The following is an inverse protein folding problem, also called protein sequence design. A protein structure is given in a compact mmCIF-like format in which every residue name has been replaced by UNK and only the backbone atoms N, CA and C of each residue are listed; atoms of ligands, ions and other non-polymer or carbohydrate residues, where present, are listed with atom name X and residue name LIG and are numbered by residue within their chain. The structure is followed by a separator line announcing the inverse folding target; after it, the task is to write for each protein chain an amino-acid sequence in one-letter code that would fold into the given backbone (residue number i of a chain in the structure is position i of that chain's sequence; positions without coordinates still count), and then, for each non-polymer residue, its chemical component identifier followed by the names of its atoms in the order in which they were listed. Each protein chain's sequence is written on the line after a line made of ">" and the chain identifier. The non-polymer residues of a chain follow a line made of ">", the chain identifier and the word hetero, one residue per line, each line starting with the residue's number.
data_IF_165592391402
#
_entry.id   IF_165592391402
#
_cell.length_a   1.000
_cell.length_b   1.000
_cell.length_c   1.000
_cell.angle_alpha   90.00
_cell.angle_beta   90.00
_cell.angle_gamma   90.00
#
_symmetry.space_group_name_H-M   'P 1'
#
loop_
_entity.id
_entity.type
_entity.pdbx_description
1 polymer ?
#
# COMPACT_ATOMS: atom_id res chain seq x y z
N UNK A 1 -19.80 17.05 -0.67
CA UNK A 1 -19.93 18.31 -1.20
C UNK A 1 -20.89 18.86 -1.73
N UNK A 2 -21.58 18.48 -1.66
CA UNK A 2 -23.43 19.20 -2.64
C UNK A 2 -24.04 20.06 -1.23
N UNK A 3 -23.53 19.69 -0.10
CA UNK A 3 -24.36 20.44 0.92
C UNK A 3 -23.26 21.37 1.56
N UNK A 4 -24.14 22.93 1.39
CA UNK A 4 -23.06 24.04 2.02
C UNK A 4 -22.31 23.82 3.45
N UNK A 5 -22.19 22.86 3.87
CA UNK A 5 -21.43 22.12 5.51
C UNK A 5 -20.24 21.03 4.97
N UNK A 6 -19.60 22.04 4.74
CA UNK A 6 -18.42 20.73 4.48
C UNK A 6 -17.25 21.12 5.55
N UNK A 7 -15.97 20.05 5.78
CA UNK A 7 -15.43 19.83 6.80
C UNK A 7 -14.47 20.77 6.97
N UNK A 8 -13.96 21.33 7.49
CA UNK A 8 -12.56 22.11 7.39
C UNK A 8 -11.39 21.45 7.21
N UNK A 9 -11.31 19.79 7.66
CA UNK A 9 -10.13 19.01 7.59
C UNK A 9 -10.86 17.60 6.81
N UNK A 10 -10.19 17.15 6.24
CA UNK A 10 -10.74 15.86 5.67
C UNK A 10 -9.10 15.13 5.07
N UNK A 11 -9.61 13.78 5.47
CA UNK A 11 -8.66 12.37 5.69
C UNK A 11 -9.20 12.18 4.14
N UNK A 12 -7.53 11.72 3.39
CA UNK A 12 -7.74 10.74 2.01
C UNK A 12 -6.64 9.89 1.72
N UNK A 13 -6.44 9.22 0.71
CA UNK A 13 -5.65 8.69 -0.16
C UNK A 13 -4.39 9.40 -0.64
N UNK A 14 -3.33 9.25 -0.90
CA UNK A 14 -2.33 9.86 -1.29
C UNK A 14 -2.79 9.23 -3.07
N UNK A 15 -3.36 9.59 -3.87
CA UNK A 15 -4.14 8.65 -4.76
C UNK A 15 -5.16 9.76 -6.07
N UNK A 16 -5.47 9.46 -7.12
CA UNK A 16 -6.57 10.42 -7.66
C UNK A 16 -7.71 11.49 -7.18
N UNK A 17 -8.08 10.63 -5.67
CA UNK A 17 -8.41 11.83 -4.86
C UNK A 17 -8.12 13.01 -4.54
N UNK A 18 -6.85 12.98 -4.03
CA UNK A 18 -5.85 14.06 -3.61
C UNK A 18 -5.80 14.96 -4.74
N UNK A 19 -5.36 14.64 -5.76
CA UNK A 19 -5.73 15.25 -7.20
C UNK A 19 -6.59 16.03 -7.44
N UNK A 20 -7.49 15.47 -7.36
CA UNK A 20 -9.67 16.07 -7.96
C UNK A 20 -10.09 16.64 -6.67
N UNK A 21 -9.57 17.26 -6.19
CA UNK A 21 -9.06 17.92 -4.60
C UNK A 21 -8.14 18.97 -5.20
N UNK A 22 -7.00 18.73 -5.28
CA UNK A 22 -5.75 20.23 -5.49
C UNK A 22 -6.27 20.39 -6.99
N UNK A 23 -6.81 20.07 -8.19
CA UNK A 23 -7.09 20.60 -9.83
C UNK A 23 -8.57 21.25 -9.31
N UNK A 24 -9.62 21.17 -8.26
CA UNK A 24 -11.06 21.80 -8.19
C UNK A 24 -10.24 22.72 -6.89
N UNK A 25 -9.29 23.15 -6.38
CA UNK A 25 -9.04 24.53 -5.52
C UNK A 25 -9.62 24.38 -4.61
N UNK A 26 -10.12 22.97 -3.90
CA UNK A 26 -10.80 22.52 -3.01
C UNK A 26 -9.73 23.08 -1.58
N UNK A 27 -8.22 22.74 -1.65
CA UNK A 27 -7.18 22.72 -0.70
C UNK A 27 -6.17 23.85 -0.52
N UNK A 28 -6.53 24.37 0.98
CA UNK A 28 -5.80 25.26 1.40
C UNK A 28 -3.88 24.99 1.47
N UNK A 29 -3.23 25.97 0.46
CA UNK A 29 -2.09 26.17 0.97
C UNK A 29 -1.40 25.79 2.22
N UNK A 30 -0.99 24.94 2.70
CA UNK A 30 -0.09 24.76 4.31
C UNK A 30 1.16 25.05 4.32
N UNK A 31 1.65 25.42 3.32
CA UNK A 31 3.36 25.78 3.32
C UNK A 31 4.07 26.26 5.13
N UNK A 32 3.15 27.35 5.61
CA UNK A 32 3.81 28.07 6.54
C UNK A 32 3.31 26.31 7.83
N UNK A 33 2.97 25.57 7.70
CA UNK A 33 2.74 25.14 8.43
C UNK A 33 3.76 23.81 9.31
N UNK A 34 4.34 24.29 10.53
CA UNK A 34 5.62 23.88 10.89
C UNK A 34 5.56 22.51 10.99
N UNK A 35 4.73 21.73 11.41
CA UNK A 35 4.63 19.77 10.96
C UNK A 35 5.42 19.24 9.75
N UNK A 36 4.97 20.21 8.55
CA UNK A 36 5.70 19.57 7.71
C UNK A 36 6.88 19.55 7.60
N UNK A 37 8.09 19.90 8.36
CA UNK A 37 9.67 19.90 8.54
C UNK A 37 9.58 18.11 9.43
N UNK A 38 8.69 17.92 9.95
CA UNK A 38 8.72 16.93 10.39
C UNK A 38 8.39 15.39 9.75
N UNK A 39 7.78 15.55 8.35
CA UNK A 39 7.17 14.79 7.64
C UNK A 39 8.89 14.32 6.80
N UNK A 40 8.59 12.74 6.75
CA UNK A 40 10.06 12.11 5.45
C UNK A 40 9.82 12.91 4.29
N UNK A 41 10.71 13.44 3.63
CA UNK A 41 10.53 14.19 2.71
C UNK A 41 10.11 13.00 1.13
N UNK A 42 10.39 11.71 1.11
CA UNK A 42 9.43 10.60 0.17
C UNK A 42 7.86 10.84 0.00
N UNK A 43 7.69 11.04 0.95
CA UNK A 43 6.25 11.06 1.33
C UNK A 43 5.47 12.24 0.88
N UNK A 44 6.26 13.86 1.16
CA UNK A 44 6.44 15.06 0.26
C UNK A 44 6.40 15.02 -1.05
N UNK A 45 7.27 14.07 -1.70
CA UNK A 45 7.38 13.74 -2.89
C UNK A 45 6.39 13.17 -3.97
N UNK A 46 6.09 12.19 -3.34
CA UNK A 46 4.56 11.30 -3.69
C UNK A 46 3.73 12.37 -4.05
N UNK A 47 3.14 13.11 -2.87
CA UNK A 47 2.35 14.54 -2.81
C UNK A 47 2.42 15.24 -4.09
N UNK A 48 3.99 15.33 -4.49
CA UNK A 48 4.31 16.37 -5.26
C UNK A 48 4.20 15.70 -6.73
N UNK A 49 4.58 14.68 -6.95
CA UNK A 49 4.53 13.76 -8.26
C UNK A 49 2.36 13.35 -8.13
N UNK A 50 1.83 13.26 -7.87
CA UNK A 50 0.02 13.19 -7.87
C UNK A 50 -0.35 14.62 -8.26
N UNK A 51 0.38 15.67 -8.24
CA UNK A 51 0.37 16.90 -8.58
C UNK A 51 0.53 16.85 -10.24
N UNK A 52 -0.61 16.25 -11.28
CA UNK A 52 -0.47 15.99 -12.81
C UNK A 52 -0.21 17.47 -13.29
N UNK A 53 -0.80 19.00 -12.86
CA UNK A 53 -0.63 20.12 -12.87
C UNK A 53 0.32 20.50 -11.74
N UNK A 54 1.31 20.75 -11.61
CA UNK A 54 1.93 21.28 -10.44
C UNK A 54 1.53 22.49 -10.03
N UNK A 55 1.47 23.08 -8.38
CA UNK A 55 1.34 24.30 -7.77
C UNK A 55 2.00 24.54 -7.29
N UNK A 56 2.17 25.55 -6.93
CA UNK A 56 3.41 26.17 -5.58
C UNK A 56 2.44 25.71 -4.34
N UNK A 57 3.74 25.59 -3.31
CA UNK A 57 2.80 25.28 -2.11
C UNK A 57 2.75 23.85 -1.85
N UNK A 58 2.23 23.32 -0.51
CA UNK A 58 1.89 22.25 0.00
C UNK A 58 0.60 22.19 0.39
N UNK A 59 -0.29 21.02 0.60
CA UNK A 59 -1.81 20.82 0.47
C UNK A 59 -2.05 19.58 1.30
N UNK A 60 -1.18 18.79 1.41
CA UNK A 60 -1.54 17.81 2.47
C UNK A 60 -0.29 17.72 3.50
N UNK A 61 -0.77 16.81 4.59
CA UNK A 61 0.18 16.00 5.53
C UNK A 61 0.31 14.65 5.40
N UNK A 62 0.82 14.13 4.86
CA UNK A 62 0.95 12.51 5.07
C UNK A 62 1.35 11.82 6.03
N UNK A 63 0.28 11.50 6.37
CA UNK A 63 0.41 10.70 8.13
C UNK A 63 0.92 9.23 8.47
N UNK A 64 0.32 8.20 7.24
CA UNK A 64 0.95 7.12 7.55
C UNK A 64 0.49 6.23 6.00
N UNK A 65 1.43 5.78 5.82
CA UNK A 65 1.54 4.63 4.87
C UNK A 65 1.56 3.09 5.00
N UNK A 66 1.20 2.70 3.71
CA UNK A 66 0.81 1.58 3.98
C UNK A 66 2.37 0.85 3.27
N UNK A 67 2.15 -0.73 3.37
CA UNK A 67 3.16 -1.68 2.47
C UNK A 67 2.52 -2.95 1.46
N UNK A 68 2.19 -2.89 0.78
CA UNK A 68 1.46 -3.93 0.03
C UNK A 68 3.18 -4.90 -0.66
N UNK A 69 2.39 -6.14 -0.52
CA UNK A 69 3.46 -7.91 -0.88
C UNK A 69 2.57 -8.81 -0.37
N UNK A 70 3.01 -9.49 -0.07
CA UNK A 70 2.32 -10.81 0.43
C UNK A 70 2.19 -10.94 2.20
N UNK A 71 0.51 -11.19 2.46
CA UNK A 71 0.46 -11.32 3.45
C UNK A 71 0.34 -13.08 3.58
N UNK A 72 1.36 -13.70 4.38
CA UNK A 72 1.66 -15.20 5.36
C UNK A 72 1.01 -15.24 6.14
N UNK A 73 0.40 -16.56 6.26
CA UNK A 73 0.19 -17.30 7.59
C UNK A 73 0.64 -17.85 8.18
N UNK A 74 2.00 -17.41 9.79
CA UNK A 74 3.29 -18.00 10.17
C UNK A 74 3.05 -18.82 10.98
N UNK A 75 1.60 -19.55 11.31
CA UNK A 75 1.34 -21.09 12.22
C UNK A 75 1.16 -22.19 11.35
N UNK A 76 1.03 -21.83 9.83
CA UNK A 76 0.54 -22.40 8.71
C UNK A 76 2.21 -23.36 7.97
N UNK A 77 3.20 -21.46 7.83
CA UNK A 77 4.54 -21.87 7.27
C UNK A 77 5.30 -22.64 8.65
N UNK A 78 5.37 -22.49 9.76
CA UNK A 78 6.12 -22.90 10.54
C UNK A 78 5.96 -24.22 10.97
N UNK A 79 4.29 -25.19 10.53
CA UNK A 79 3.84 -26.46 11.03
C UNK A 79 4.47 -27.40 10.07
N UNK A 80 4.60 -26.71 8.73
CA UNK A 80 4.95 -27.46 7.33
C UNK A 80 6.17 -26.96 7.21
N UNK A 81 6.94 -26.31 8.05
CA UNK A 81 8.53 -25.82 7.52
C UNK A 81 8.86 -25.18 5.87
N UNK A 82 8.06 -24.11 5.71
CA UNK A 82 7.85 -23.71 4.76
C UNK A 82 8.70 -22.64 4.55
N UNK A 83 9.77 -21.99 4.01
CA UNK A 83 10.59 -20.69 3.90
C UNK A 83 9.94 -19.51 3.18
N UNK A 84 10.68 -18.44 3.32
CA UNK A 84 10.27 -16.94 2.76
C UNK A 84 11.10 -17.14 1.43
N UNK A 85 10.24 -16.86 -0.06
CA UNK A 85 10.75 -17.00 -1.41
C UNK A 85 11.55 -15.30 -1.17
N UNK A 86 12.88 -15.54 -1.77
CA UNK A 86 13.56 -14.26 -2.28
C UNK A 86 13.65 -14.30 -3.80
N UNK A 87 13.37 -14.50 -4.07
CA UNK A 87 13.12 -15.07 -5.92
C UNK A 87 11.54 -15.52 -6.33
N UNK A 88 11.04 -14.83 -7.72
CA UNK A 88 10.33 -15.15 -8.29
C UNK A 88 10.70 -16.67 -8.79
N UNK A 89 11.51 -17.25 -8.84
CA UNK A 89 11.47 -19.00 -9.14
C UNK A 89 11.16 -19.59 -7.97
N UNK A 90 11.67 -19.36 -6.91
CA UNK A 90 11.33 -19.68 -5.19
C UNK A 90 9.89 -19.63 -4.77
N UNK A 91 9.60 -18.65 -5.40
CA UNK A 91 8.24 -18.06 -4.83
C UNK A 91 7.16 -19.41 -6.09
N UNK A 92 7.56 -19.61 -7.14
CA UNK A 92 6.33 -20.75 -7.84
C UNK A 92 6.89 -22.17 -6.91
N UNK A 93 8.01 -22.45 -6.83
CA UNK A 93 7.99 -23.60 -6.23
C UNK A 93 8.01 -23.72 -4.69
N UNK A 94 7.35 -22.43 -3.80
CA UNK A 94 7.03 -22.49 -2.83
C UNK A 94 4.91 -22.96 -2.87
N UNK A 95 4.62 -22.16 -4.17
CA UNK A 95 3.64 -22.44 -4.63
C UNK A 95 3.19 -23.90 -4.55
N UNK A 96 4.03 -24.56 -5.56
CA UNK A 96 4.00 -25.70 -5.87
C UNK A 96 3.83 -26.91 -4.85
N UNK A 97 5.24 -26.26 -4.20
CA UNK A 97 4.74 -27.00 -2.64
C UNK A 97 3.51 -27.08 -1.83
N UNK A 98 3.16 -25.50 -1.32
CA UNK A 98 1.72 -25.79 -1.11
C UNK A 98 0.57 -26.26 -1.61
N UNK A 99 0.98 -26.43 -2.85
CA UNK A 99 -0.47 -27.20 -3.42
C UNK A 99 -0.54 -28.57 -3.62
N UNK A 100 0.94 -29.23 -3.59
CA UNK A 100 1.16 -30.61 -3.81
C UNK A 100 1.22 -31.08 -2.06
N UNK A 101 1.06 -30.41 -1.34
CA UNK A 101 0.16 -30.53 0.22
C UNK A 101 -0.63 -31.13 0.29
N UNK A 102 -1.86 -30.32 -0.32
CA UNK A 102 -3.01 -30.19 -0.45
C UNK A 102 -3.85 -28.99 0.21
N UNK A 103 -2.93 -27.91 0.62
CA UNK A 103 -3.50 -26.74 0.72
C UNK A 103 -3.84 -25.68 -0.20
N UNK A 104 -4.14 -24.71 -0.01
CA UNK A 104 -4.63 -23.63 -1.52
C UNK A 104 -3.41 -22.47 -0.70
N UNK A 105 -2.50 -22.28 -2.10
CA UNK A 105 -1.46 -21.50 -1.49
C UNK A 105 -1.64 -19.68 -1.51
N UNK A 106 -2.70 -19.21 -2.48
CA UNK A 106 -3.06 -18.56 -2.72
C UNK A 106 -4.73 -17.93 -2.17
N UNK A 107 -5.39 -17.04 -1.85
CA UNK A 107 -6.99 -16.64 -2.49
C UNK A 107 -6.61 -15.44 -3.24
N UNK A 108 -7.90 -14.80 -3.66
CA UNK A 108 -7.96 -13.54 -4.47
C UNK A 108 -9.08 -13.09 -4.40
N UNK A 109 -9.63 -11.69 -3.91
CA UNK A 109 -10.62 -11.19 -3.86
C UNK A 109 -10.98 -10.39 -5.10
N UNK A 110 -11.04 -10.87 -6.40
CA UNK A 110 -10.86 -10.18 -7.78
C UNK A 110 -12.35 -9.81 -8.39
N UNK A 111 -13.40 -10.19 -7.25
CA UNK A 111 -14.75 -9.52 -7.81
C UNK A 111 -14.60 -7.79 -7.44
N UNK A 112 -14.29 -7.53 -6.59
CA UNK A 112 -13.52 -6.37 -5.78
C UNK A 112 -12.48 -5.60 -6.99
N UNK A 113 -12.75 -4.94 -8.35
CA UNK A 113 -11.54 -4.89 -9.24
C UNK A 113 -10.32 -4.52 -8.81
N UNK A 114 -10.24 -3.25 -7.62
CA UNK A 114 -9.36 -2.76 -7.14
C UNK A 114 -7.95 -3.77 -6.42
N UNK A 115 -8.62 -4.73 -5.94
CA UNK A 115 -7.59 -5.90 -4.93
C UNK A 115 -6.83 -6.63 -6.78
N UNK A 116 -7.07 -6.70 -7.84
CA UNK A 116 -6.40 -6.90 -8.72
C UNK A 116 -4.91 -5.67 -9.11
N UNK A 117 -5.20 -4.66 -7.99
CA UNK A 117 -3.97 -3.63 -8.16
C UNK A 117 -3.57 -3.89 -7.45
N UNK A 118 -3.29 -4.80 -5.86
CA UNK A 118 -2.97 -5.16 -5.26
C UNK A 118 -1.34 -5.36 -5.40
N UNK A 119 -1.53 -7.19 -6.35
CA UNK A 119 -0.35 -7.65 -6.45
C UNK A 119 0.28 -7.12 -7.77
N UNK A 120 -0.35 -6.21 -8.46
CA UNK A 120 -0.09 -5.71 -9.87
C UNK A 120 1.06 -4.68 -9.61
N UNK A 121 0.78 -3.83 -8.47
CA UNK A 121 1.88 -2.42 -8.28
C UNK A 121 2.78 -3.16 -7.17
N UNK A 122 3.01 -4.24 -6.88
CA UNK A 122 3.43 -4.90 -5.92
C UNK A 122 4.72 -5.62 -6.60
N UNK A 123 4.51 -5.68 -7.87
CA UNK A 123 5.08 -6.53 -8.90
C UNK A 123 5.81 -5.33 -9.95
N UNK A 124 5.18 -3.97 -9.88
CA UNK A 124 5.56 -3.36 -11.05
C UNK A 124 6.53 -2.25 -10.70
N UNK A 125 6.74 -2.27 -9.31
CA UNK A 125 7.81 -1.62 -8.81
C UNK A 125 8.93 -2.15 -9.27
N UNK A 126 9.13 -3.83 -9.37
CA UNK A 126 10.70 -4.29 -9.55
C UNK A 126 10.52 -4.63 -11.36
N UNK A 127 9.47 -4.85 -12.22
CA UNK A 127 9.24 -5.21 -13.09
C UNK A 127 9.50 -3.89 -14.41
N UNK A 128 9.01 -2.71 -13.88
CA UNK A 128 8.62 -1.55 -14.65
C UNK A 128 9.52 -0.28 -14.40
N UNK A 129 9.63 0.53 -15.35
CA UNK A 129 10.64 1.50 -15.05
C UNK A 129 9.26 2.66 -13.83
N UNK A 130 10.38 3.07 -13.07
CA UNK A 130 9.56 3.83 -12.23
C UNK A 130 8.85 5.32 -12.37
N UNK A 131 9.20 5.48 -13.57
CA UNK A 131 8.57 6.98 -14.25
C UNK A 131 7.71 6.30 -16.00
N UNK A 132 7.21 5.41 -15.69
CA UNK A 132 6.81 4.35 -16.65
C UNK A 132 5.24 5.27 -17.30
N UNK A 133 4.72 5.87 -16.69
CA UNK A 133 3.45 6.62 -16.91
C UNK A 133 3.98 7.96 -17.70
N UNK A 134 4.79 8.66 -17.28
CA UNK A 134 5.57 9.73 -18.08
C UNK A 134 6.40 9.60 -19.22
N UNK A 135 7.02 8.15 -19.19
CA UNK A 135 7.47 7.82 -20.48
C UNK A 135 6.05 7.11 -21.53
N UNK A 136 5.36 6.91 -21.14
CA UNK A 136 4.25 6.98 -22.09
C UNK A 136 3.59 7.96 -22.48
N UNK A 137 3.31 8.84 -21.09
CA UNK A 137 2.78 10.17 -21.84
C UNK A 137 3.59 10.95 -22.72
N UNK A 138 5.29 10.71 -22.97
CA UNK A 138 5.66 11.80 -23.55
C UNK A 138 6.30 10.51 -25.25
N UNK A 139 5.45 9.63 -25.16
CA UNK A 139 5.17 8.08 -26.67
C UNK A 139 6.83 7.55 -26.64
N UNK A 140 7.08 7.63 -25.57
CA UNK A 140 8.96 6.38 -25.88
C UNK A 140 8.24 5.28 -25.43
N UNK A 141 7.43 4.63 -24.62
CA UNK A 141 7.06 3.34 -24.75
C UNK A 141 5.23 3.22 -24.47
N UNK A 142 4.59 2.02 -24.37
CA UNK A 142 3.85 1.82 -24.05
C UNK A 142 3.84 0.95 -23.22
N UNK A 143 2.04 0.95 -21.94
CA UNK A 143 1.63 0.00 -21.13
C UNK A 143 1.96 -1.79 -21.88
N UNK A 144 1.39 -1.86 -22.91
CA UNK A 144 1.77 -3.40 -23.16
C UNK A 144 2.92 -3.71 -23.59
N UNK A 145 3.75 -2.45 -23.92
CA UNK A 145 5.65 -2.91 -23.70
C UNK A 145 5.99 -3.49 -22.25
N UNK A 146 5.91 -2.25 -21.44
CA UNK A 146 6.64 -2.63 -20.11
C UNK A 146 5.61 -3.45 -19.09
N UNK A 147 4.73 -3.84 -19.06
CA UNK A 147 3.85 -4.37 -17.93
C UNK A 147 3.37 -5.43 -18.56
N UNK A 148 4.35 -6.42 -19.64
CA UNK A 148 3.76 -7.27 -20.74
C UNK A 148 4.65 -8.55 -19.29
N UNK A 149 6.22 -8.32 -19.30
CA UNK A 149 5.90 -9.57 -18.04
C UNK A 149 5.57 -9.62 -17.23
N UNK A 150 5.01 -8.86 -16.25
CA UNK A 150 4.07 -8.12 -15.32
C UNK A 150 2.79 -9.10 -15.02
N UNK A 151 1.70 -8.68 -16.47
CA UNK A 151 0.15 -9.44 -17.09
C UNK A 151 0.43 -11.27 -16.79
N UNK A 152 1.86 -11.49 -17.89
CA UNK A 152 2.25 -12.97 -17.73
C UNK A 152 2.23 -13.75 -16.40
N UNK A 153 2.72 -13.03 -15.72
CA UNK A 153 3.59 -13.26 -14.26
C UNK A 153 2.02 -13.48 -13.25
N UNK A 154 0.92 -12.19 -13.34
CA UNK A 154 0.01 -12.53 -12.58
C UNK A 154 -0.83 -13.29 -13.21
N UNK A 155 -0.94 -13.84 -14.44
CA UNK A 155 -1.39 -15.27 -15.05
C UNK A 155 -1.04 -16.64 -14.44
N UNK A 156 0.11 -16.35 -13.83
CA UNK A 156 0.46 -17.53 -13.44
C UNK A 156 0.35 -17.62 -12.39
N UNK A 157 -0.25 -17.24 -11.44
CA UNK A 157 -0.60 -17.31 -10.13
C UNK A 157 -1.94 -17.91 -10.13
N UNK A 158 -2.68 -17.41 -11.01
CA UNK A 158 -4.48 -17.92 -11.14
C UNK A 158 -4.16 -19.70 -10.58
N UNK A 159 -3.83 -20.14 -11.38
CA UNK A 159 -3.81 -22.05 -11.02
C UNK A 159 -3.46 -22.31 -9.48
N UNK A 160 -2.87 -21.52 -8.76
CA UNK A 160 -2.63 -21.39 -7.54
C UNK A 160 -3.62 -20.73 -6.46
N UNK A 161 -4.65 -20.48 -6.95
CA UNK A 161 -5.84 -19.61 -6.14
C UNK A 161 -6.76 -20.56 -6.06
N UNK A 162 -7.80 -20.12 -5.48
CA UNK A 162 -9.21 -20.96 -5.43
C UNK A 162 -9.86 -21.03 -6.82
N UNK A 163 -10.48 -22.10 -6.47
CA UNK A 163 -11.84 -21.80 -8.15
C UNK A 163 -12.33 -20.59 -8.52
N UNK A 164 -12.63 -19.99 -8.98
CA UNK A 164 -13.16 -18.48 -9.50
C UNK A 164 -12.47 -17.42 -9.03
N UNK A 165 -11.23 -17.00 -8.65
CA UNK A 165 -11.19 -15.91 -8.11
C UNK A 165 -12.48 -14.86 -8.54
N UNK A 166 -12.74 -14.55 -9.19
CA UNK A 166 -13.44 -13.32 -9.87
C UNK A 166 -15.21 -13.31 -9.15
N UNK A 167 -15.06 -14.58 -9.15
CA UNK A 167 -16.93 -14.52 -7.74
C UNK A 167 -16.77 -14.42 -6.10
N UNK A 168 -15.55 -13.94 -5.70
CA UNK A 168 -15.25 -13.54 -4.51
C UNK A 168 -14.98 -11.92 -4.14
N UNK A 169 -15.04 -11.54 -3.34
CA UNK A 169 -15.11 -9.94 -3.18
C UNK A 169 -13.47 -9.65 -1.91
N UNK A 170 -12.89 -8.95 -1.61
CA UNK A 170 -12.31 -8.50 -1.02
C UNK A 170 -12.43 -9.02 0.86
N UNK A 171 -14.08 -8.71 0.98
CA UNK A 171 -14.48 -9.04 2.33
C UNK A 171 -14.40 -10.80 2.56
N UNK A 172 -15.19 -11.30 1.45
CA UNK A 172 -14.60 -12.60 1.49
C UNK A 172 -12.86 -13.71 1.07
N UNK A 173 -11.59 -12.96 0.49
CA UNK A 173 -11.00 -13.39 0.81
C UNK A 173 -9.86 -12.73 2.06
N UNK A 174 -10.28 -11.80 2.74
CA UNK A 174 -9.96 -11.41 4.31
C UNK A 174 -10.65 -12.15 5.19
N UNK A 175 -11.73 -13.16 4.52
CA UNK A 175 -12.54 -13.86 5.69
C UNK A 175 -12.01 -15.27 5.60
N UNK A 176 -11.49 -15.60 3.92
CA UNK A 176 -11.21 -17.44 3.53
C UNK A 176 -9.48 -17.21 4.67
N UNK A 177 -8.56 -16.33 4.26
CA UNK A 177 -7.68 -16.18 4.71
C UNK A 177 -7.73 -15.68 6.18
N UNK A 178 -8.27 -15.53 6.78
CA UNK A 178 -8.61 -15.68 8.63
C UNK A 178 -9.27 -16.64 9.23
N UNK A 179 -9.78 -17.63 8.17
CA UNK A 179 -9.89 -19.16 8.77
C UNK A 179 -8.63 -20.09 8.41
N UNK A 180 -7.60 -19.74 7.44
CA UNK A 180 -6.37 -20.47 7.23
C UNK A 180 -7.10 -21.36 5.80
N UNK A 181 -7.92 -21.01 4.99
CA UNK A 181 -8.66 -21.43 3.40
C UNK A 181 -7.40 -21.20 2.57
N UNK A 182 -6.38 -20.38 2.76
CA UNK A 182 -5.36 -20.03 2.07
C UNK A 182 -3.81 -19.95 3.05
N UNK A 183 -2.61 -20.67 2.51
CA UNK A 183 -1.64 -19.83 3.18
C UNK A 183 -0.91 -18.27 3.13
N UNK A 184 -1.24 -17.90 1.78
CA UNK A 184 -0.99 -16.28 1.37
C UNK A 184 -1.93 -15.53 0.68
N UNK A 185 -1.50 -14.54 0.62
CA UNK A 185 -2.77 -13.52 0.16
C UNK A 185 -1.94 -12.19 -0.09
N UNK A 186 -2.11 -12.08 -1.49
CA UNK A 186 -1.16 -10.65 -2.18
C UNK A 186 -1.83 -10.02 -1.77
N UNK A 187 -2.06 -8.98 -0.67
CA UNK A 187 -2.90 -7.49 -0.33
C UNK A 187 -1.52 -6.76 0.65
N UNK A 188 -2.03 -5.50 0.38
CA UNK A 188 -0.93 -4.48 1.51
C UNK A 188 -1.45 -4.88 2.91
N UNK A 189 -0.54 -4.20 4.22
CA UNK A 189 -0.91 -4.32 5.29
C UNK A 189 -2.75 -3.68 5.84
N UNK A 190 -2.94 -2.87 4.74
CA UNK A 190 -4.46 -2.51 5.06
C UNK A 190 -5.86 -3.42 5.09
N UNK A 191 -5.09 -4.65 5.08
CA UNK A 191 -6.11 -5.59 4.67
C UNK A 191 -5.70 -6.56 6.44
N UNK A 192 -5.09 -6.11 7.10
CA UNK A 192 -4.77 -7.07 8.70
C UNK A 192 -5.89 -6.49 9.58
N UNK A 193 -6.79 -5.33 10.03
CA UNK A 193 -7.49 -5.08 10.63
C UNK A 193 -8.98 -5.92 10.10
N UNK A 194 -9.28 -6.13 8.68
CA UNK A 194 -10.28 -7.05 8.70
C UNK A 194 -10.21 -8.15 8.57
N UNK A 195 -8.84 -8.84 8.29
CA UNK A 195 -8.44 -10.24 8.96
C UNK A 195 -8.84 -10.70 10.01
N UNK A 196 -8.51 -10.13 11.30
CA UNK A 196 -7.96 -9.72 12.40
C UNK A 196 -9.69 -9.22 13.30
N UNK A 197 -10.05 -8.74 12.37
CA UNK A 197 -11.90 -8.55 12.42
C UNK A 197 -12.81 -10.10 12.48
N UNK A 198 -12.02 -11.03 11.68
CA UNK A 198 -12.60 -12.31 11.61
C UNK A 198 -12.24 -13.49 12.73
N UNK A 199 -10.42 -13.40 12.89
CA UNK A 199 -9.77 -14.32 13.39
C UNK A 199 -8.42 -13.23 13.96
N UNK A 200 -8.78 -12.66 15.43
CA UNK A 200 -8.10 -11.88 16.13
C UNK A 200 -6.84 -12.44 16.68
N UNK A 201 -7.03 -13.88 16.83
CA UNK A 201 -5.45 -14.91 17.30
C UNK A 201 -4.32 -15.44 16.25
N UNK A 202 -5.30 -14.60 14.99
CA UNK A 202 -4.26 -15.40 13.43
C UNK A 202 -2.98 -14.58 13.65
N UNK A 203 -2.15 -15.34 13.71
CA UNK A 203 -0.43 -14.87 13.62
C UNK A 203 -0.43 -15.12 11.72
N UNK A 204 -0.04 -13.58 11.46
CA UNK A 204 0.02 -13.03 10.48
C UNK A 204 1.56 -12.50 10.22
N UNK A 205 2.40 -12.13 9.46
CA UNK A 205 3.81 -11.73 8.67
C UNK A 205 3.68 -11.22 7.70
N UNK A 206 4.59 -10.79 6.82
CA UNK A 206 4.75 -10.26 5.32
C UNK A 206 5.85 -10.36 4.41
N UNK A 207 5.97 -10.64 3.49
CA UNK A 207 7.10 -10.25 2.97
C UNK A 207 6.87 -9.72 1.70
N UNK A 208 8.22 -8.70 1.03
CA UNK A 208 8.11 -8.16 -0.01
C UNK A 208 7.52 -9.10 -1.17
N UNK A 209 7.11 -8.98 -2.55
CA UNK A 209 6.50 -9.53 -3.24
C UNK A 209 8.03 -9.67 -4.22
N UNK A 210 8.19 -11.27 -4.39
CA UNK A 210 9.50 -11.57 -5.26
C UNK A 210 9.48 -11.45 -6.79
N UNK A 211 9.46 -10.42 -7.11
CA UNK A 211 8.69 -9.88 -8.61
C UNK A 211 9.89 -10.29 -9.58
N UNK A 212 11.20 -10.55 -9.31
CA UNK A 212 11.93 -10.87 -9.96
C UNK A 212 13.00 -11.81 -9.50
N UNK A 213 14.22 -12.70 -10.10
CA UNK A 213 15.39 -13.56 -9.80
C UNK A 213 16.81 -13.30 -9.07
N UNK A 214 15.64 -11.39 -8.85
CA UNK A 214 17.52 -11.40 -8.36
C UNK A 214 16.80 -10.66 -6.86
N UNK A 215 17.38 -11.28 -5.75
CA UNK A 215 17.18 -11.31 -4.25
C UNK A 215 17.28 -9.94 -3.95
N UNK A 216 18.12 -8.86 -4.58
CA UNK A 216 18.89 -8.00 -3.87
C UNK A 216 18.09 -6.68 -4.94
N UNK A 217 17.29 -6.98 -5.74
CA UNK A 217 16.85 -6.39 -6.77
C UNK A 217 15.05 -6.08 -6.17
N UNK A 218 14.63 -6.54 -4.80
CA UNK A 218 13.34 -6.21 -4.81
C UNK A 218 12.98 -5.11 -4.14
N UNK A 219 12.35 -4.25 -4.35
CA UNK A 219 11.32 -2.94 -3.78
C UNK A 219 9.99 -3.61 -3.49
N UNK A 220 10.07 -2.52 -1.81
CA UNK A 220 8.83 -2.68 -1.38
C UNK A 220 7.90 -1.50 -2.04
N UNK A 221 6.27 -2.21 -2.47
CA UNK A 221 5.45 -0.98 -2.53
C UNK A 221 4.76 -0.76 -1.40
N UNK A 222 4.97 0.62 -1.71
CA UNK A 222 4.61 1.62 -0.54
C UNK A 222 3.78 2.86 -0.66
N UNK A 223 2.93 3.80 -0.40
CA UNK A 223 2.31 4.43 -0.60
C UNK A 223 1.89 5.31 0.26
N UNK A 224 1.16 6.60 0.50
CA UNK A 224 0.66 7.31 1.45
C UNK A 224 -0.62 6.51 1.52
N UNK A 225 -1.53 6.17 2.53
CA UNK A 225 -2.65 5.65 2.77
C UNK A 225 -3.46 6.71 3.49
N UNK A 226 -3.24 7.49 4.04
CA UNK A 226 -3.92 8.94 4.92
C UNK A 226 -3.11 9.72 4.86
N UNK A 227 -3.13 10.53 4.45
CA UNK A 227 -3.09 12.03 4.90
C UNK A 227 -4.24 12.97 5.00
N UNK A 228 -3.50 14.42 5.78
CA UNK A 228 -4.68 15.03 6.29
C UNK A 228 -4.51 16.57 5.29
N UNK A 229 -5.69 17.34 4.48
CA UNK A 229 -5.39 18.64 4.23
C UNK A 229 -6.76 19.15 4.67
N UNK A 230 -6.43 20.33 4.72
CA UNK A 230 -7.12 21.54 5.02
C UNK A 230 -8.14 22.11 4.13
N UNK A 231 -9.34 22.62 4.03
CA UNK A 231 -10.15 22.75 2.80
C UNK A 231 -10.09 24.05 2.64
N UNK A 232 -9.86 24.99 1.79
CA UNK A 232 -9.83 26.10 1.30
C UNK A 232 -10.51 26.85 1.93
N UNK A 233 -12.14 26.83 2.29
CA UNK A 233 -13.00 27.48 2.92
C UNK A 233 -12.81 27.36 4.72
N UNK A 234 -11.80 26.75 4.93
CA UNK A 234 -11.71 26.51 6.39
C UNK A 234 -12.01 28.09 7.28
N UNK A 235 -12.48 27.53 8.05
CA UNK A 235 -12.75 29.56 8.52
C UNK A 235 -11.80 29.75 9.83
N UNK A 236 -11.17 29.20 10.23
CA UNK A 236 -9.78 29.26 11.27
C UNK A 236 -8.80 27.99 11.35
N UNK A 237 -7.87 28.34 10.35
CA UNK A 237 -7.12 28.18 9.90
C UNK A 237 -5.68 27.53 11.07
N UNK A 238 -6.07 28.37 12.12
CA UNK A 238 -5.26 28.10 13.16
C UNK A 238 -5.65 26.56 14.13
N UNK A 239 -6.61 26.80 14.36
CA UNK A 239 -7.43 25.91 14.73
C UNK A 239 -7.32 24.37 14.50
N UNK A 240 -7.39 24.39 12.33
CA UNK A 240 -7.24 23.17 11.72
C UNK A 240 -5.74 23.12 12.22
N UNK A 241 -4.97 24.04 12.38
CA UNK A 241 -3.18 23.30 12.66
C UNK A 241 -3.27 23.05 13.75
N UNK A 242 -3.79 23.58 15.30
CA UNK A 242 -3.92 22.93 16.56
C UNK A 242 -4.22 21.00 16.33
N UNK A 243 -5.62 20.90 15.00
CA UNK A 243 -5.98 19.51 15.32
C UNK A 243 -4.63 18.58 14.40
N UNK A 244 -3.81 19.22 13.75
CA UNK A 244 -3.19 19.11 12.57
C UNK A 244 -1.41 18.23 13.67
N UNK A 245 -1.32 19.36 14.44
CA UNK A 245 -0.11 19.28 15.42
C UNK A 245 -0.84 17.89 16.56
N UNK A 246 -2.25 17.91 16.80
CA UNK A 246 -2.34 16.55 17.84
C UNK A 246 -2.57 15.66 17.28
N UNK A 247 -2.65 15.68 16.31
CA UNK A 247 -2.46 14.52 15.05
C UNK A 247 -1.14 13.43 14.58
N UNK A 248 0.08 14.91 15.05
CA UNK A 248 0.96 14.49 14.53
C UNK A 248 2.00 14.20 15.82
N UNK A 249 1.40 13.85 17.01
CA UNK A 249 2.08 13.86 18.18
C UNK A 249 2.23 12.39 18.34
N UNK A 250 3.64 12.26 18.54
CA UNK A 250 4.16 10.71 18.28
C UNK A 250 3.01 9.42 19.02
N UNK A 251 2.96 9.67 19.93
CA UNK A 251 1.52 8.64 20.43
C UNK A 251 0.65 8.47 19.84
N UNK A 252 0.28 10.01 19.27
CA UNK A 252 -1.01 9.27 18.11
C UNK A 252 -0.44 8.72 17.44
N UNK A 253 0.27 8.64 16.74
CA UNK A 253 0.86 8.38 15.11
C UNK A 253 1.28 6.98 15.91
N UNK A 254 1.84 6.33 16.94
CA UNK A 254 1.69 4.86 17.39
C UNK A 254 0.56 4.59 17.23
N UNK A 255 -0.02 4.83 17.80
CA UNK A 255 -1.60 4.22 18.62
C UNK A 255 -2.32 3.66 17.31
N UNK A 256 -2.62 4.89 16.00
CA UNK A 256 -2.81 4.60 14.83
C UNK A 256 -2.16 3.60 14.03
N UNK A 257 -0.70 3.55 13.86
CA UNK A 257 0.26 2.45 13.76
C UNK A 257 -0.49 1.42 13.68
N UNK A 258 -0.62 1.19 14.84
CA UNK A 258 -0.39 -0.23 16.23
C UNK A 258 -2.08 -0.49 15.36
N UNK A 259 -3.25 0.06 15.46
CA UNK A 259 -4.71 -0.01 14.76
C UNK A 259 -5.00 -0.60 13.55
N UNK A 260 -3.77 0.39 12.76
CA UNK A 260 -4.35 -0.30 10.82
C UNK A 260 -3.14 -0.64 10.49
N UNK A 261 -2.16 -1.29 11.51
CA UNK A 261 -0.78 -1.63 10.78
C UNK A 261 0.33 -1.18 9.18
N UNK A 262 0.10 -0.11 10.06
CA UNK A 262 0.78 0.91 8.98
C UNK A 262 2.19 1.02 9.50
N UNK A 263 2.85 2.14 7.99
CA UNK A 263 3.93 2.68 8.92
C UNK A 263 4.19 4.21 8.56
N UNK A 264 5.08 5.09 9.22
CA UNK A 264 4.78 6.21 9.83
C UNK A 264 5.30 7.05 8.29
N UNK A 265 4.52 8.24 8.31
CA UNK A 265 5.42 9.33 7.39
C UNK A 265 6.02 10.21 7.89
N UNK A 266 5.79 10.51 9.00
CA UNK A 266 6.84 11.34 10.13
C UNK A 266 7.94 10.55 10.66
N UNK A 267 9.36 11.72 10.78
CA UNK A 267 10.49 11.23 11.29
C UNK A 267 9.70 11.04 13.02
N UNK A 268 11.08 10.03 13.45
CA UNK A 268 10.53 9.86 15.00
C UNK A 268 10.96 8.32 15.17
N UNK A 269 11.01 7.89 16.18
CA UNK A 269 11.42 6.22 17.02
C UNK A 269 10.29 5.66 17.20
N UNK A 270 9.28 5.04 16.15
CA UNK A 270 8.16 4.22 15.76
C UNK A 270 8.13 2.74 16.22
N UNK A 271 7.27 2.09 16.82
CA UNK A 271 7.58 0.63 16.89
C UNK A 271 6.54 0.37 15.88
N UNK A 272 7.38 -0.34 14.61
CA UNK A 272 6.72 -0.93 13.45
C UNK A 272 5.54 -2.14 13.90
N UNK A 273 4.52 -2.16 13.81
CA UNK A 273 3.72 -3.57 13.95
C UNK A 273 4.42 -4.96 13.15
N UNK A 274 4.38 -5.83 14.02
CA UNK A 274 5.18 -6.85 13.71
C UNK A 274 4.84 -8.09 12.73
N UNK A 275 3.98 -7.36 12.16
CA UNK A 275 2.75 -7.99 10.38
C UNK A 275 3.95 -8.09 9.70
N UNK A 276 4.99 -6.67 9.92
CA UNK A 276 5.65 -5.68 9.00
C UNK A 276 6.99 -6.27 8.91
N UNK A 277 7.43 -7.12 10.15
CA UNK A 277 9.12 -7.69 10.42
C UNK A 277 9.58 -7.96 9.46
N UNK A 278 9.06 -8.80 8.02
CA UNK A 278 9.41 -9.41 6.66
C UNK A 278 9.89 -8.35 5.87
N UNK A 279 9.19 -6.59 6.10
CA UNK A 279 9.43 -5.68 5.09
C UNK A 279 10.42 -4.66 5.88
N UNK A 280 10.53 -4.83 7.10
CA UNK A 280 11.58 -3.77 8.37
C UNK A 280 12.61 -2.87 7.40
N UNK A 281 13.12 -3.82 6.98
CA UNK A 281 14.58 -3.49 6.42
C UNK A 281 14.33 -2.98 5.46
N UNK A 282 13.06 -2.88 4.69
CA UNK A 282 13.15 -2.16 3.14
C UNK A 282 12.48 -0.85 3.40
N UNK A 283 11.57 -0.70 4.63
CA UNK A 283 11.12 0.60 5.35
C UNK A 283 12.20 1.06 5.98
N UNK A 284 12.98 0.73 6.34
CA UNK A 284 14.21 1.66 7.58
C UNK A 284 15.76 2.08 6.16
N UNK A 285 15.48 1.01 5.55
CA UNK A 285 16.32 1.83 4.11
C UNK A 285 15.93 2.33 3.37
N UNK A 286 14.65 2.64 3.16
CA UNK A 286 14.16 3.99 2.14
C UNK A 286 13.71 2.93 0.64
N UNK A 287 13.67 1.32 0.59
CA UNK A 287 13.68 1.04 -0.58
C UNK A 287 12.07 0.57 -0.75
N UNK A 288 11.66 1.09 -1.03
CA UNK A 288 10.32 1.66 -1.60
C UNK A 288 9.97 2.89 -2.56
N UNK A 289 9.08 2.29 -2.67
CA UNK A 289 7.76 2.63 -4.29
C UNK A 289 6.83 3.11 -4.22
N UNK A 290 6.24 4.34 -4.61
CA UNK A 290 4.76 4.26 -4.68
C UNK A 290 3.75 3.60 -5.44
N UNK A 291 2.46 3.22 -5.83
CA UNK A 291 1.22 2.57 -6.19
C UNK A 291 2.13 3.17 -8.36
N UNK A 292 2.31 2.46 -8.73
CA UNK A 292 2.12 3.19 -10.71
C UNK A 292 1.26 3.00 -11.13
N UNK A 293 -0.56 2.32 -10.62
CA UNK A 293 -1.50 3.22 -10.77
C UNK A 293 -2.23 4.31 -10.25
N UNK A 294 -1.22 4.98 -9.31
CA UNK A 294 -1.16 6.17 -9.09
C UNK A 294 -1.24 7.66 -9.85
N UNK A 295 -0.52 7.03 -11.13
CA UNK A 295 -0.11 8.30 -12.09
C UNK A 295 -0.57 7.94 -13.50
N UNK A 296 -1.56 7.24 -13.86
CA UNK A 296 -2.51 7.27 -15.04
C UNK A 296 -3.99 7.25 -14.97
#
# INVERSE_FOLDING_TARGET
>A
FIKEDQPDIIGIGGDINYYNFLDADMLMDISDFEGLADIKQAYLDIDKNLEFIPKDGVYAVPYAANAAGILYNKDMFEENGWEIPETWNEFLELLDTIQASGQQPLYFGFKDVWTCLAPWNAMACDLAPADVCQQVNRGETTFSVEYRELAEKILQLLPYAQEDPYAYSYNDACTAFARGESAMYCIGSYAVPQIKSVNPDMNIDSFVFPANDSADGQILNSGVDLQFCVMEDCKDKEAAYEVLRFMLEDENIQIYLDDQNAVPCKEGDFTLPSMLDGMKEYIEQGKMTDYQDHYY
#
